data_IF_602117522256
#
_entry.id   IF_602117522256
#
_cell.length_a   1.000
_cell.length_b   1.000
_cell.length_c   1.000
_cell.angle_alpha   90.00
_cell.angle_beta   90.00
_cell.angle_gamma   90.00
#
_symmetry.space_group_name_H-M   'P 1'
#
loop_
_entity.id
_entity.type
_entity.pdbx_description
1 polymer ?
#
# COMPACT_ATOMS: atom_id res chain seq x y z
N UNK A 1 6.91 14.82 -12.60
CA UNK A 1 6.26 14.93 -11.78
C UNK A 1 6.81 16.04 -10.99
N UNK A 2 5.50 16.66 -9.66
CA UNK A 2 6.20 17.47 -8.83
C UNK A 2 5.52 16.75 -7.38
N UNK A 3 5.85 16.23 -6.83
CA UNK A 3 5.08 16.06 -5.43
C UNK A 3 4.74 16.82 -4.67
N UNK A 4 4.21 16.48 -4.03
CA UNK A 4 3.83 17.77 -2.28
C UNK A 4 3.24 17.08 -1.56
N UNK A 5 3.34 17.27 -0.10
CA UNK A 5 3.09 17.53 1.13
C UNK A 5 2.77 18.05 1.92
N UNK A 6 1.37 18.14 2.13
CA UNK A 6 1.10 19.67 2.94
C UNK A 6 0.38 18.95 4.65
N UNK A 7 0.92 19.10 5.77
CA UNK A 7 0.29 18.59 7.20
C UNK A 7 0.46 19.71 8.21
N UNK A 8 -0.97 19.57 8.34
CA UNK A 8 -1.55 19.96 9.83
C UNK A 8 -1.42 19.26 11.00
N UNK A 9 -0.69 20.23 11.99
CA UNK A 9 -1.00 19.35 13.58
C UNK A 9 -1.25 20.04 14.20
N UNK A 10 -2.29 20.04 15.08
CA UNK A 10 -3.12 20.94 16.21
C UNK A 10 -2.36 20.21 17.74
N UNK A 11 -1.79 20.69 18.48
CA UNK A 11 -2.15 20.22 19.85
C UNK A 11 -2.97 20.88 20.74
N UNK A 12 -3.77 19.64 20.98
CA UNK A 12 -5.07 19.67 22.14
C UNK A 12 -4.68 20.31 22.87
N UNK A 13 -3.64 19.59 23.90
CA UNK A 13 -2.94 20.01 25.14
C UNK A 13 -1.90 19.09 25.08
N UNK A 14 -1.42 18.57 26.34
CA UNK A 14 0.59 17.93 25.95
C UNK A 14 0.30 16.80 25.97
N UNK A 15 -0.77 15.55 26.05
CA UNK A 15 -1.06 14.99 25.87
C UNK A 15 -1.91 14.33 24.60
N UNK A 16 -1.81 15.11 23.93
CA UNK A 16 -3.24 14.52 22.41
C UNK A 16 -2.40 15.67 21.60
N UNK A 17 -2.52 15.27 20.33
CA UNK A 17 -2.45 16.37 19.25
C UNK A 17 -3.04 15.32 18.00
N UNK A 18 -4.05 16.39 17.14
CA UNK A 18 -4.60 15.58 16.18
C UNK A 18 -3.96 16.65 14.49
N UNK A 19 -3.93 15.32 13.73
CA UNK A 19 -3.42 16.24 12.27
C UNK A 19 -4.15 16.06 11.77
N UNK A 20 -3.86 16.30 10.10
CA UNK A 20 -4.71 15.92 8.91
C UNK A 20 -3.71 16.63 8.08
N UNK A 21 -3.50 15.83 6.54
CA UNK A 21 -2.95 16.20 5.67
C UNK A 21 -3.18 15.34 4.13
N UNK A 22 -2.49 16.30 3.18
CA UNK A 22 -2.58 15.19 1.62
C UNK A 22 -1.03 15.56 1.20
N UNK A 23 -0.58 14.10 0.60
CA UNK A 23 0.51 14.26 -0.09
C UNK A 23 -0.01 13.47 -1.48
N UNK A 24 1.15 13.69 -1.97
CA UNK A 24 1.28 13.05 -3.64
C UNK A 24 2.52 12.45 -4.11
N UNK A 25 2.48 11.29 -4.31
CA UNK A 25 3.66 10.75 -4.71
C UNK A 25 3.69 9.74 -6.05
N UNK A 26 4.49 10.07 -7.02
CA UNK A 26 4.76 8.97 -8.47
C UNK A 26 5.35 7.85 -8.20
N UNK A 27 4.92 6.55 -9.00
CA UNK A 27 6.23 5.39 -9.80
C UNK A 27 6.31 5.81 -11.48
N UNK A 28 7.53 6.40 -11.34
CA UNK A 28 8.34 6.21 -12.71
C UNK A 28 7.47 5.01 -13.77
N UNK A 29 7.51 5.34 -14.69
CA UNK A 29 7.46 4.78 -16.18
C UNK A 29 8.41 3.79 -16.07
N UNK A 30 7.76 2.47 -16.45
CA UNK A 30 8.74 1.49 -16.47
C UNK A 30 8.59 0.31 -17.84
N UNK A 31 9.52 -0.47 -17.94
CA UNK A 31 9.67 -1.06 -19.27
C UNK A 31 10.14 -2.78 -19.24
N UNK A 32 9.13 -3.32 -19.77
CA UNK A 32 9.32 -4.45 -19.93
C UNK A 32 10.10 -5.00 -20.63
N UNK A 33 11.71 -5.80 -20.57
CA UNK A 33 12.51 -5.93 -21.70
C UNK A 33 12.81 -7.03 -21.89
N UNK A 34 11.72 -8.23 -21.11
CA UNK A 34 11.44 -9.37 -21.88
C UNK A 34 11.70 -9.91 -23.30
N UNK A 35 11.95 -10.83 -23.84
CA UNK A 35 11.54 -11.03 -24.85
C UNK A 35 10.30 -11.47 -25.11
N UNK A 36 9.65 -12.46 -24.19
CA UNK A 36 8.37 -13.20 -23.88
C UNK A 36 7.08 -11.86 -23.87
N UNK A 37 7.70 -9.95 -23.73
CA UNK A 37 6.76 -9.14 -23.96
C UNK A 37 6.21 -8.95 -25.23
N UNK A 38 6.92 -9.27 -26.38
CA UNK A 38 6.22 -9.01 -27.92
C UNK A 38 5.25 -9.61 -27.72
N UNK A 39 4.11 -8.98 -28.61
CA UNK A 39 3.11 -9.32 -29.28
C UNK A 39 3.18 -10.02 -30.62
N UNK A 40 2.74 -11.12 -30.93
CA UNK A 40 2.82 -12.09 -32.19
C UNK A 40 1.92 -11.07 -33.22
N UNK A 41 1.89 -11.30 -34.48
CA UNK A 41 1.46 -10.45 -35.69
C UNK A 41 0.58 -11.20 -35.50
N UNK A 42 -0.92 -11.74 -34.65
CA UNK A 42 -1.97 -12.09 -34.58
C UNK A 42 -2.56 -11.26 -33.47
N UNK A 43 -1.83 -10.94 -32.41
CA UNK A 43 -2.51 -10.25 -31.02
C UNK A 43 -2.25 -8.58 -31.14
N UNK A 44 -1.25 -8.46 -32.46
CA UNK A 44 -1.27 -6.78 -32.56
C UNK A 44 -2.44 -6.20 -33.26
N UNK A 45 -3.15 -6.75 -33.97
CA UNK A 45 -4.54 -6.49 -34.30
C UNK A 45 -5.79 -5.81 -33.64
N UNK A 46 -5.96 -7.45 -32.93
CA UNK A 46 -6.23 -7.10 -31.21
C UNK A 46 -6.41 -6.18 -30.43
N UNK A 47 -4.97 -6.10 -30.14
CA UNK A 47 -4.26 -4.92 -29.51
C UNK A 47 -4.38 -3.46 -29.46
N UNK A 48 -4.59 -3.08 -31.10
CA UNK A 48 -4.90 -1.80 -31.67
C UNK A 48 -6.09 -1.42 -31.60
N UNK A 49 -6.69 -2.32 -31.89
CA UNK A 49 -8.70 -2.50 -32.20
C UNK A 49 -9.32 -1.84 -30.28
N UNK A 50 -8.51 -2.52 -29.45
CA UNK A 50 -8.52 -2.50 -27.95
C UNK A 50 -8.45 -1.43 -27.71
N UNK A 51 -7.38 -0.26 -28.27
CA UNK A 51 -7.21 1.30 -27.61
C UNK A 51 -5.79 0.97 -27.49
N UNK A 52 -5.24 -0.45 -27.66
CA UNK A 52 -3.93 -0.34 -26.54
C UNK A 52 -2.50 0.79 -27.36
N UNK A 53 -1.85 1.63 -26.56
CA UNK A 53 -1.17 2.31 -27.47
C UNK A 53 0.17 1.86 -27.91
N UNK A 54 0.42 2.06 -29.06
CA UNK A 54 2.03 1.47 -29.66
C UNK A 54 3.04 2.15 -28.68
N UNK A 55 3.97 1.02 -28.02
CA UNK A 55 4.98 1.69 -27.30
C UNK A 55 6.47 2.28 -28.40
N UNK A 56 7.19 3.25 -28.31
CA UNK A 56 7.71 3.73 -29.10
C UNK A 56 9.26 2.34 -29.96
N UNK A 57 9.04 1.31 -28.93
CA UNK A 57 9.99 0.22 -29.46
C UNK A 57 9.36 -0.87 -29.84
N UNK A 58 8.05 -0.79 -31.12
CA UNK A 58 7.07 -1.47 -31.94
C UNK A 58 6.45 -2.55 -31.05
N UNK A 59 6.54 -2.68 -30.08
CA UNK A 59 5.52 -3.07 -29.50
C UNK A 59 4.25 -2.94 -28.72
N UNK A 60 3.34 -3.21 -28.89
CA UNK A 60 1.74 -3.03 -28.74
C UNK A 60 1.50 -3.27 -27.20
N UNK A 61 1.29 -1.63 -26.54
CA UNK A 61 0.62 -2.08 -25.41
C UNK A 61 1.52 -2.93 -24.04
N UNK A 62 2.62 -3.56 -24.62
CA UNK A 62 3.34 -4.83 -23.49
C UNK A 62 4.35 -4.93 -22.96
N UNK A 63 5.42 -3.47 -23.05
CA UNK A 63 6.77 -3.70 -22.62
C UNK A 63 6.87 -2.04 -22.02
N UNK A 64 5.70 -1.06 -22.00
CA UNK A 64 5.79 -0.47 -21.73
C UNK A 64 4.46 0.68 -20.21
N UNK A 65 4.39 0.68 -19.53
CA UNK A 65 3.88 1.72 -18.86
C UNK A 65 4.01 2.92 -18.33
N UNK A 66 2.88 3.90 -18.39
CA UNK A 66 3.37 5.06 -18.16
C UNK A 66 3.54 5.33 -16.39
N UNK A 67 4.01 6.52 -16.07
CA UNK A 67 3.70 6.83 -14.32
C UNK A 67 1.86 6.24 -13.88
N UNK A 68 2.66 5.84 -12.23
CA UNK A 68 1.54 5.83 -11.67
C UNK A 68 1.30 7.26 -10.47
N UNK A 69 0.55 7.52 -10.48
CA UNK A 69 0.20 8.50 -9.49
C UNK A 69 -0.12 8.43 -8.11
N UNK A 70 0.02 8.80 -7.36
CA UNK A 70 -0.34 8.66 -5.70
C UNK A 70 -0.76 9.58 -5.06
N UNK A 71 -2.33 9.68 -4.58
CA UNK A 71 -2.70 10.60 -3.79
C UNK A 71 -2.78 10.08 -2.44
N UNK A 72 -2.65 10.70 -1.17
CA UNK A 72 -2.99 10.05 -0.11
C UNK A 72 -3.82 11.53 0.75
N UNK A 73 -5.12 10.78 1.28
CA UNK A 73 -5.56 12.10 2.32
C UNK A 73 -5.69 11.27 4.00
N UNK A 74 -5.12 11.95 4.86
CA UNK A 74 -5.16 11.08 6.15
C UNK A 74 -5.49 12.68 7.34
N UNK A 75 -5.72 11.43 8.30
CA UNK A 75 -6.75 12.68 9.51
C UNK A 75 -5.91 11.26 10.58
N UNK A 76 -5.70 12.08 11.62
CA UNK A 76 -5.33 11.59 12.85
C UNK A 76 -5.10 11.75 13.86
N UNK A 77 -4.80 11.03 15.19
CA UNK A 77 -4.43 11.52 16.60
C UNK A 77 -3.19 10.73 17.40
N UNK A 78 -2.46 11.54 17.64
CA UNK A 78 -1.51 10.92 18.41
C UNK A 78 -1.89 11.34 20.29
N UNK A 79 -1.58 10.61 21.05
CA UNK A 79 -2.21 10.42 22.77
C UNK A 79 -1.21 9.49 23.22
N UNK A 80 -0.45 10.69 24.01
CA UNK A 80 0.52 10.18 25.01
C UNK A 80 -0.13 9.78 25.81
N UNK A 81 -0.16 9.05 26.90
CA UNK A 81 -0.70 7.72 27.99
C UNK A 81 0.60 8.06 28.90
N UNK A 82 0.43 7.78 30.17
CA UNK A 82 1.49 7.76 31.71
C UNK A 82 2.49 6.79 31.51
N UNK A 83 2.15 5.52 30.34
CA UNK A 83 3.33 4.63 30.40
C UNK A 83 3.52 4.29 28.65
N UNK A 84 3.06 4.97 27.96
CA UNK A 84 3.18 4.84 25.84
C UNK A 84 2.50 5.89 25.58
N UNK A 85 1.89 5.64 24.28
CA UNK A 85 1.29 5.97 23.51
C UNK A 85 0.26 5.21 22.80
N UNK A 86 -0.83 5.96 21.94
CA UNK A 86 -1.34 5.49 20.73
C UNK A 86 -1.10 6.53 19.61
N UNK A 87 -1.58 6.02 18.44
CA UNK A 87 -1.33 6.77 17.60
C UNK A 87 -2.60 6.13 16.64
N UNK A 88 -3.59 6.70 15.77
CA UNK A 88 -4.94 6.15 15.17
C UNK A 88 -4.51 7.03 14.19
N UNK A 89 -4.67 6.48 12.77
CA UNK A 89 -5.48 7.24 11.10
C UNK A 89 -6.47 6.75 10.96
N UNK A 90 -6.73 7.85 9.76
CA UNK A 90 -8.00 7.22 8.61
C UNK A 90 -7.18 7.30 8.02
N UNK A 91 -7.15 7.02 6.49
CA UNK A 91 -6.56 7.33 5.87
C UNK A 91 -7.62 7.38 4.47
N UNK A 92 -7.77 7.64 3.17
CA UNK A 92 -8.09 7.23 1.65
C UNK A 92 -6.57 7.71 0.81
N UNK A 93 -6.60 6.49 0.27
CA UNK A 93 -5.52 6.55 -0.78
C UNK A 93 -6.43 6.33 -2.27
N UNK A 94 -5.40 6.50 -3.37
CA UNK A 94 -6.06 6.57 -4.94
C UNK A 94 -4.74 6.57 -5.41
N UNK A 95 -4.45 5.19 -6.62
CA UNK A 95 -3.56 5.28 -7.68
C UNK A 95 -3.68 5.47 -8.73
N UNK A 96 -3.48 6.52 -9.54
CA UNK A 96 -4.06 6.37 -10.83
C UNK A 96 -2.72 5.64 -11.93
N UNK A 97 -3.29 5.33 -12.98
CA UNK A 97 -2.57 4.81 -13.87
C UNK A 97 -1.70 3.72 -13.28
N UNK A 98 -2.59 2.70 -12.63
CA UNK A 98 -1.68 1.76 -11.69
C UNK A 98 -0.87 0.54 -12.81
N UNK A 99 0.47 0.57 -12.79
CA UNK A 99 1.37 0.07 -13.43
C UNK A 99 1.28 -1.87 -12.88
N UNK A 100 0.43 -2.54 -14.15
CA UNK A 100 0.48 -4.12 -13.94
C UNK A 100 1.23 -4.96 -14.87
N UNK A 101 1.84 -6.25 -14.28
CA UNK A 101 2.55 -7.32 -14.92
C UNK A 101 1.76 -8.44 -15.27
N UNK A 102 1.24 -8.27 -16.27
CA UNK A 102 -0.09 -9.13 -16.35
C UNK A 102 0.42 -10.50 -17.10
N UNK A 103 0.48 -11.65 -16.84
CA UNK A 103 0.58 -12.80 -17.60
C UNK A 103 -0.16 -12.87 -18.87
N UNK A 104 -0.04 -13.26 -19.65
CA UNK A 104 -0.73 -13.57 -21.09
C UNK A 104 -0.65 -14.65 -21.79
N UNK A 105 -0.46 -15.98 -21.09
CA UNK A 105 -0.18 -17.67 -21.64
C UNK A 105 1.17 -17.63 -22.11
N UNK A 106 2.06 -16.85 -22.95
CA UNK A 106 3.32 -16.78 -23.11
C UNK A 106 4.10 -16.03 -22.74
N UNK A 107 3.72 -14.79 -22.32
CA UNK A 107 4.82 -13.92 -21.25
C UNK A 107 3.84 -12.97 -20.38
N UNK A 108 4.30 -11.77 -19.82
CA UNK A 108 4.15 -10.88 -19.40
C UNK A 108 3.94 -9.50 -20.21
N UNK A 109 2.77 -8.97 -20.08
CA UNK A 109 2.86 -7.59 -20.60
C UNK A 109 2.88 -6.76 -19.70
N UNK A 110 3.07 -5.52 -19.52
CA UNK A 110 3.23 -4.24 -18.83
C UNK A 110 2.49 -3.30 -19.54
N UNK A 111 1.14 -2.87 -18.79
CA UNK A 111 0.89 -1.47 -18.90
C UNK A 111 0.11 -1.14 -17.82
N UNK A 112 -0.01 0.46 -17.54
CA UNK A 112 -0.77 0.66 -16.93
C UNK A 112 -2.60 0.20 -16.90
N UNK A 113 -3.00 -0.74 -15.64
CA UNK A 113 -4.36 -1.02 -15.59
C UNK A 113 -5.64 -0.77 -15.49
N UNK A 114 -5.39 0.59 -14.57
CA UNK A 114 -6.23 1.91 -14.67
C UNK A 114 -5.91 2.44 -13.16
N UNK A 115 -7.03 2.35 -12.49
CA UNK A 115 -6.86 2.67 -11.09
C UNK A 115 -7.19 2.36 -10.19
N UNK A 116 -6.68 2.01 -8.84
CA UNK A 116 -7.09 1.73 -7.42
C UNK A 116 -6.87 2.30 -6.50
N UNK A 117 -7.61 1.94 -5.69
CA UNK A 117 -8.24 2.77 -4.27
C UNK A 117 -7.87 1.87 -2.96
N UNK A 118 -7.77 2.71 -1.95
CA UNK A 118 -7.97 2.14 -0.51
C UNK A 118 -7.97 2.58 0.37
N UNK A 119 -9.37 3.15 1.31
CA UNK A 119 -9.27 3.59 2.49
C UNK A 119 -9.55 2.67 3.42
N UNK A 120 -9.45 2.77 4.47
CA UNK A 120 -9.36 2.29 6.02
C UNK A 120 -8.69 3.17 7.15
N UNK A 121 -8.03 1.95 8.03
CA UNK A 121 -7.88 2.89 9.58
C UNK A 121 -6.62 2.07 9.45
N UNK A 122 -5.17 2.65 10.32
CA UNK A 122 -4.46 2.32 10.98
C UNK A 122 -4.66 2.39 12.33
N UNK A 123 -4.32 1.63 13.88
CA UNK A 123 -3.94 2.23 14.89
C UNK A 123 -2.17 1.55 15.32
N UNK A 124 -1.33 2.26 16.17
CA UNK A 124 -0.12 1.56 16.58
C UNK A 124 -0.59 2.25 18.92
N UNK A 125 -0.30 0.90 19.40
CA UNK A 125 -0.21 1.14 20.88
C UNK A 125 1.08 0.62 21.18
N UNK A 126 1.69 1.53 22.18
CA UNK A 126 2.97 1.02 22.63
C UNK A 126 2.38 1.51 24.17
N UNK A 127 2.57 -0.02 25.37
CA UNK A 127 2.14 0.77 26.36
C UNK A 127 3.09 -0.24 27.59
N UNK A 128 2.89 0.09 28.41
CA UNK A 128 3.93 -0.75 29.79
C UNK A 128 3.31 -0.28 30.81
N UNK A 129 2.32 -1.51 30.92
CA UNK A 129 1.47 -1.48 32.40
C UNK A 129 2.13 -1.70 33.75
N UNK A 130 3.29 -2.30 33.78
CA UNK A 130 4.20 -2.51 34.63
C UNK A 130 5.57 -2.01 34.41
N UNK A 131 6.75 -2.00 34.90
CA UNK A 131 8.02 -1.31 35.29
C UNK A 131 9.07 -2.34 33.79
N UNK A 132 8.60 -3.91 34.19
CA UNK A 132 9.03 -4.87 33.04
C UNK A 132 8.30 -5.53 32.42
N UNK A 133 6.93 -5.06 31.82
CA UNK A 133 6.14 -5.63 31.13
C UNK A 133 5.92 -4.41 29.99
N UNK A 134 6.36 -4.37 28.87
CA UNK A 134 5.46 -3.82 27.34
C UNK A 134 4.81 -4.44 26.63
N UNK A 135 4.13 -3.70 25.98
CA UNK A 135 2.78 -4.02 25.25
C UNK A 135 2.95 -3.50 23.81
N UNK A 136 3.20 -4.05 22.61
CA UNK A 136 2.75 -3.99 21.48
C UNK A 136 1.43 -4.35 20.74
N UNK A 137 0.58 -3.16 20.02
CA UNK A 137 -0.12 -4.10 19.19
C UNK A 137 -0.79 -2.78 18.40
N UNK A 138 -0.24 -3.23 17.30
CA UNK A 138 -0.59 -2.28 15.59
C UNK A 138 -1.77 -3.15 15.00
N UNK A 139 -2.68 -2.43 14.34
CA UNK A 139 -3.25 -2.86 13.06
C UNK A 139 -3.67 -1.88 12.21
N UNK A 140 -3.94 -2.76 10.60
CA UNK A 140 -4.09 -1.81 9.48
C UNK A 140 -4.96 -2.64 8.96
N UNK A 141 -6.62 -1.58 8.81
CA UNK A 141 -7.83 -1.96 7.89
C UNK A 141 -8.42 -1.37 6.94
N UNK A 142 -8.16 -2.65 5.81
CA UNK A 142 -8.14 -1.65 4.28
C UNK A 142 -9.34 -2.19 3.79
N UNK A 143 -10.14 -1.30 2.84
CA UNK A 143 -11.13 -1.54 1.70
C UNK A 143 -9.86 -1.52 0.57
N UNK A 144 -9.34 -2.47 -0.02
CA UNK A 144 -8.78 -1.79 -1.62
C UNK A 144 -9.73 -2.07 -2.45
N UNK A 145 -9.25 -1.68 -3.39
CA UNK A 145 -10.39 -1.86 -4.89
C UNK A 145 -9.36 -1.18 -5.96
N UNK A 146 -10.08 -2.28 -7.34
CA UNK A 146 -9.85 -1.60 -8.27
C UNK A 146 -10.75 -0.98 -8.89
N UNK A 147 -10.77 0.30 -8.88
CA UNK A 147 -11.64 1.26 -9.45
C UNK A 147 -11.67 1.19 -11.07
N UNK A 148 -10.78 0.81 -11.58
CA UNK A 148 -10.42 0.44 -13.12
C UNK A 148 -9.53 -0.31 -13.35
N UNK A 149 -9.59 -2.15 -13.72
CA UNK A 149 -8.66 -2.60 -14.31
C UNK A 149 -9.52 -3.45 -15.20
N UNK A 150 -9.49 -3.19 -16.92
CA UNK A 150 -10.13 -4.21 -17.76
C UNK A 150 -9.19 -4.46 -18.38
N UNK A 151 -7.92 -4.70 -18.45
CA UNK A 151 -6.57 -5.50 -19.05
C UNK A 151 -5.97 -6.22 -18.71
N UNK A 152 -6.73 -7.35 -17.32
CA UNK A 152 -6.15 -8.39 -16.55
C UNK A 152 -6.06 -9.29 -17.36
N UNK A 153 -5.35 -10.60 -17.07
CA UNK A 153 -5.46 -11.76 -17.77
C UNK A 153 -6.74 -12.13 -17.34
N UNK A 154 -7.88 -12.21 -16.85
CA UNK A 154 -9.24 -12.69 -15.99
C UNK A 154 -10.12 -11.76 -16.57
N UNK A 155 -9.73 -10.83 -17.89
CA UNK A 155 -10.82 -10.09 -18.07
C UNK A 155 -11.01 -8.37 -17.71
N UNK A 156 -12.68 -7.57 -17.57
CA UNK A 156 -12.37 -6.93 -16.87
C UNK A 156 -12.59 -7.28 -15.57
N UNK A 157 -11.55 -6.98 -13.84
CA UNK A 157 -12.08 -7.00 -12.56
C UNK A 157 -12.12 -5.22 -11.78
N UNK A 158 -12.77 -4.71 -12.61
CA UNK A 158 -13.00 -3.79 -11.96
C UNK A 158 -14.06 -3.64 -10.84
N UNK A 159 -13.57 -3.24 -9.41
CA UNK A 159 -14.72 -3.19 -8.47
C UNK A 159 -14.29 -4.22 -7.95
N UNK A 160 -13.50 -5.22 -8.02
CA UNK A 160 -13.12 -6.56 -7.11
C UNK A 160 -11.61 -5.90 -6.13
N UNK A 161 -11.48 -6.78 -5.34
CA UNK A 161 -10.25 -6.28 -4.57
C UNK A 161 -9.47 -6.82 -4.99
N UNK A 162 -8.20 -6.22 -4.65
CA UNK A 162 -6.52 -6.67 -5.52
C UNK A 162 -5.98 -8.14 -4.41
N UNK A 163 -6.02 -8.74 -5.12
CA UNK A 163 -5.45 -10.13 -4.63
C UNK A 163 -4.12 -9.64 -4.14
N UNK A 164 -3.24 -10.62 -3.09
CA UNK A 164 -2.61 -10.24 -1.81
C UNK A 164 -2.34 -8.90 -1.42
N UNK A 165 -3.46 -8.62 -1.27
CA UNK A 165 -3.36 -7.10 -0.42
C UNK A 165 -4.04 -7.39 1.20
N UNK A 166 -3.89 -8.22 1.88
CA UNK A 166 -4.84 -8.17 3.72
C UNK A 166 -5.79 -7.21 3.56
N UNK A 167 -7.06 -7.15 4.06
CA UNK A 167 -7.63 -6.20 4.02
C UNK A 167 -7.96 -5.79 5.37
N UNK A 168 -6.93 -7.22 6.82
CA UNK A 168 -7.26 -6.55 7.62
C UNK A 168 -5.59 -7.03 8.60
N UNK A 169 -4.65 -6.54 9.02
CA UNK A 169 -3.64 -7.15 9.64
C UNK A 169 -3.12 -6.57 11.01
N UNK A 170 -3.06 -7.57 11.84
CA UNK A 170 -2.83 -7.16 13.33
C UNK A 170 -1.53 -8.15 13.80
N UNK A 171 -1.06 -7.09 14.23
CA UNK A 171 0.24 -7.54 15.14
C UNK A 171 0.27 -7.36 16.72
N UNK A 172 0.57 -8.05 17.40
CA UNK A 172 0.58 -8.03 18.76
C UNK A 172 1.86 -8.87 19.19
N UNK A 173 2.66 -8.14 20.60
CA UNK A 173 3.43 -8.83 21.19
C UNK A 173 3.54 -8.00 22.93
N UNK A 174 3.93 -9.21 23.41
CA UNK A 174 4.43 -8.88 25.05
C UNK A 174 5.94 -8.83 25.14
N UNK A 175 6.61 -8.50 25.78
CA UNK A 175 8.24 -8.38 25.91
C UNK A 175 7.73 -8.08 27.44
N UNK A 176 8.19 -9.41 28.08
CA UNK A 176 8.77 -9.17 29.95
C UNK A 176 10.22 -9.34 29.80
N UNK A 177 10.66 -7.94 30.63
CA UNK A 177 11.66 -7.63 30.84
C UNK A 177 12.20 -8.35 32.55
N UNK A 178 13.64 -9.19 32.27
CA UNK A 178 13.58 -9.72 33.91
C UNK A 178 15.04 -9.71 34.24
N UNK A 179 15.33 -9.57 35.15
CA UNK A 179 17.03 -9.84 35.63
C UNK A 179 16.63 -10.81 37.11
N UNK A 180 18.08 -11.61 36.76
CA UNK A 180 18.08 -13.32 37.44
C UNK A 180 19.79 -13.38 37.47
N UNK A 181 19.60 -13.27 38.79
CA UNK A 181 21.42 -13.45 39.56
C UNK A 181 22.12 -12.30 38.51
N UNK A 182 22.24 -11.36 38.46
CA UNK A 182 23.03 -10.17 37.84
C UNK A 182 22.77 -9.90 36.30
N UNK A 183 22.13 -11.08 35.58
CA UNK A 183 22.08 -11.18 33.96
C UNK A 183 20.51 -10.55 34.17
N UNK A 184 20.42 -9.61 33.21
CA UNK A 184 19.46 -8.51 32.31
C UNK A 184 18.92 -9.62 31.14
N UNK A 185 17.95 -9.78 30.77
CA UNK A 185 17.09 -10.72 29.85
C UNK A 185 15.73 -10.16 29.60
N UNK A 186 14.92 -10.70 28.31
CA UNK A 186 13.94 -10.08 28.22
C UNK A 186 13.29 -11.44 27.42
N UNK A 187 12.14 -11.72 27.94
CA UNK A 187 11.17 -12.83 26.83
C UNK A 187 10.00 -12.00 25.68
N UNK A 188 10.07 -12.10 24.38
CA UNK A 188 8.89 -11.94 23.90
C UNK A 188 7.94 -12.68 23.15
N UNK A 189 6.67 -12.88 23.59
CA UNK A 189 5.83 -13.35 22.41
C UNK A 189 5.28 -12.28 21.93
N UNK A 190 5.55 -12.69 20.59
CA UNK A 190 4.37 -12.13 18.87
C UNK A 190 3.50 -12.93 18.36
N UNK A 191 2.36 -11.90 17.90
CA UNK A 191 1.48 -12.43 17.52
C UNK A 191 1.26 -11.47 16.22
N UNK A 192 1.10 -12.42 14.82
CA UNK A 192 0.59 -11.71 13.80
C UNK A 192 -0.54 -12.14 13.03
N UNK A 193 -1.84 -12.09 12.85
CA UNK A 193 -3.09 -12.09 12.00
C UNK A 193 -2.86 -11.61 10.82
N UNK A 194 -3.47 -12.00 9.57
CA UNK A 194 -3.23 -11.18 8.12
C UNK A 194 -4.21 -12.19 7.44
#
# INVERSE_FOLDING_TARGET
NIDYTFKLTYAVNEAVSIYGGISTGFKASAWNISRNSDPNASEVAGLIAAGTPASPNRSVGRRYAGPEEAEVIEIGAKIYLPSGYLNIALFDQTIEGFQSNTFIGTGFALANAGAQSADGYEFDLVYSPLENIDLMMSGTFLDPVYDSFTGSSFGDISGTTPSNIPEETITTSVTWNWNMNGWDGYTRLSHLYS
#
